data_IF_163670567351
#
_entry.id   IF_163670567351
#
_cell.length_a   1.000
_cell.length_b   1.000
_cell.length_c   1.000
_cell.angle_alpha   90.00
_cell.angle_beta   90.00
_cell.angle_gamma   90.00
#
_symmetry.space_group_name_H-M   'P 1'
#
loop_
_entity.id
_entity.type
_entity.pdbx_description
1 polymer ?
#
# COMPACT_ATOMS: atom_id res chain seq x y z
N UNK A 1 -7.40 2.18 10.79
CA UNK A 1 -7.11 3.91 10.91
C UNK A 1 -5.86 3.78 12.28
N UNK A 2 -4.85 4.85 12.00
CA UNK A 2 -3.94 4.65 12.58
C UNK A 2 -3.94 5.75 13.48
N UNK A 3 -3.80 5.39 14.98
CA UNK A 3 -4.00 6.34 16.33
C UNK A 3 -2.80 6.23 16.50
N UNK A 4 -2.43 7.73 17.48
CA UNK A 4 -1.33 7.77 18.82
C UNK A 4 -1.41 7.34 19.95
N UNK A 5 -1.10 6.56 20.81
CA UNK A 5 -1.89 6.44 22.32
C UNK A 5 -0.56 6.33 22.88
N UNK A 6 -0.51 6.67 24.09
CA UNK A 6 1.10 7.58 25.11
C UNK A 6 2.68 7.34 24.12
N UNK A 7 2.05 7.91 23.05
CA UNK A 7 3.88 8.32 21.81
C UNK A 7 2.99 7.07 21.36
N UNK A 8 3.05 5.50 21.31
CA UNK A 8 3.01 4.70 20.47
C UNK A 8 1.66 4.88 19.63
N UNK A 9 2.13 4.02 18.22
CA UNK A 9 0.90 3.96 17.19
C UNK A 9 0.35 2.59 17.93
N UNK A 10 -0.94 3.00 17.34
CA UNK A 10 -2.55 1.32 17.35
C UNK A 10 -3.03 1.77 16.08
N UNK A 11 -3.10 0.47 16.02
CA UNK A 11 -4.42 0.26 14.30
C UNK A 11 -6.18 -0.05 15.31
N UNK A 12 -6.76 0.88 15.36
CA UNK A 12 -8.12 0.92 15.32
C UNK A 12 -8.86 0.71 13.91
N UNK A 13 -9.67 -0.74 14.16
CA UNK A 13 -10.82 -1.30 13.09
C UNK A 13 -11.67 -0.28 12.11
N UNK A 14 -11.25 0.35 11.15
CA UNK A 14 -12.28 0.99 10.10
C UNK A 14 -13.13 -0.38 9.91
N UNK A 15 -14.72 0.54 10.55
CA UNK A 15 -15.82 -0.16 10.05
C UNK A 15 -17.16 1.29 9.54
N UNK A 16 -18.21 0.35 9.23
CA UNK A 16 -19.33 1.60 8.80
C UNK A 16 -19.70 2.39 9.61
N UNK A 17 -19.12 2.47 11.23
CA UNK A 17 -19.24 3.23 12.12
C UNK A 17 -18.23 4.23 12.60
N UNK A 18 -17.05 4.18 11.61
CA UNK A 18 -15.76 4.97 12.01
C UNK A 18 -15.70 6.03 11.28
N UNK A 19 -16.25 7.27 11.43
CA UNK A 19 -16.21 8.82 10.96
C UNK A 19 -14.16 8.69 10.92
N UNK A 20 -14.61 9.12 9.74
CA UNK A 20 -13.09 9.23 8.92
C UNK A 20 -12.95 10.52 8.34
N UNK A 21 -12.47 11.40 8.60
CA UNK A 21 -11.84 13.07 8.07
C UNK A 21 -10.81 12.84 7.36
N UNK A 22 -10.73 14.75 7.18
CA UNK A 22 -9.48 15.24 6.09
C UNK A 22 -8.58 14.95 7.43
N UNK A 23 -7.23 14.61 7.17
CA UNK A 23 -5.72 14.26 7.43
C UNK A 23 -5.86 13.22 8.35
N UNK A 24 -7.02 12.69 8.52
CA UNK A 24 -6.45 10.68 9.15
C UNK A 24 -5.78 9.97 8.28
N UNK A 25 -5.00 9.41 8.89
CA UNK A 25 -4.29 8.36 8.69
C UNK A 25 -4.68 6.68 8.35
N UNK A 26 -5.40 5.95 7.65
CA UNK A 26 -6.00 4.92 6.89
C UNK A 26 -4.29 3.90 6.69
N UNK A 27 -4.23 2.76 7.77
CA UNK A 27 -3.92 1.67 6.86
C UNK A 27 -4.57 0.65 6.19
N UNK A 28 -4.75 0.27 5.16
CA UNK A 28 -5.03 -0.58 3.90
C UNK A 28 -4.19 -1.66 3.79
N UNK A 29 -4.96 -3.11 4.11
CA UNK A 29 -4.45 -4.26 4.18
C UNK A 29 -5.25 -5.54 3.03
N UNK A 30 -4.59 -5.72 1.92
CA UNK A 30 -4.50 -6.66 1.75
C UNK A 30 -4.46 -8.23 2.10
N UNK A 31 -5.31 -8.98 2.62
CA UNK A 31 -5.22 -10.42 2.99
C UNK A 31 -5.45 -11.41 2.21
N UNK A 32 -4.47 -12.05 1.89
CA UNK A 32 -4.63 -13.88 0.48
C UNK A 32 -4.43 -14.85 1.02
N UNK A 33 -5.31 -15.57 1.64
CA UNK A 33 -5.05 -16.88 2.40
C UNK A 33 -5.25 -17.81 0.93
N UNK A 34 -4.74 -19.11 0.88
CA UNK A 34 -4.40 -19.93 0.02
C UNK A 34 -5.39 -20.95 0.45
N UNK A 35 -6.37 -21.18 -0.21
CA UNK A 35 -7.41 -22.23 0.37
C UNK A 35 -7.90 -23.33 -0.74
N UNK A 36 -6.44 -23.59 -1.51
CA UNK A 36 -6.47 -24.76 -2.81
C UNK A 36 -5.36 -25.87 -2.25
N UNK A 37 -5.52 -26.93 -3.28
CA UNK A 37 -4.42 -27.98 -2.63
C UNK A 37 -2.89 -27.92 -2.99
N UNK A 38 -2.59 -26.67 -3.49
CA UNK A 38 -1.54 -26.47 -4.22
C UNK A 38 -0.79 -25.51 -3.84
N UNK A 39 0.39 -25.59 -3.88
CA UNK A 39 0.95 -24.07 -3.16
C UNK A 39 1.17 -23.05 -4.45
N UNK A 40 0.85 -22.11 -3.96
CA UNK A 40 0.58 -20.79 -5.20
C UNK A 40 1.96 -20.27 -4.94
N UNK A 41 2.29 -19.73 -6.23
CA UNK A 41 3.82 -19.14 -6.61
C UNK A 41 3.61 -17.52 -7.06
N UNK A 42 4.70 -16.45 -6.68
CA UNK A 42 4.75 -15.55 -8.18
C UNK A 42 3.57 -14.93 -7.78
N UNK A 43 2.75 -14.79 -6.81
CA UNK A 43 1.78 -14.02 -6.99
C UNK A 43 1.47 -12.44 -7.24
N UNK A 44 1.67 -12.03 -8.12
CA UNK A 44 0.81 -10.37 -7.79
C UNK A 44 -0.16 -9.90 -7.50
N UNK A 45 0.24 -9.26 -6.74
CA UNK A 45 -0.62 -8.47 -5.90
C UNK A 45 -0.47 -6.35 -6.25
N UNK A 46 -1.99 -6.15 -7.00
CA UNK A 46 -1.73 -4.48 -6.81
C UNK A 46 -2.83 -4.29 -5.69
N UNK A 47 -2.82 -3.12 -5.21
CA UNK A 47 -3.71 -2.48 -4.28
C UNK A 47 -3.65 -1.15 -4.79
N UNK A 48 -4.72 -0.50 -5.60
CA UNK A 48 -5.02 0.81 -6.16
C UNK A 48 -5.03 1.64 -4.54
N UNK A 49 -4.74 3.51 -4.60
CA UNK A 49 -5.06 4.04 -4.28
C UNK A 49 -6.12 4.50 -3.98
N UNK A 50 -7.37 4.75 -3.23
CA UNK A 50 -8.80 5.25 -3.19
C UNK A 50 -8.78 7.11 -3.92
N UNK A 51 -9.53 7.25 -4.25
CA UNK A 51 -9.88 8.75 -4.54
C UNK A 51 -9.99 9.69 -3.22
N UNK A 52 -9.01 10.52 -2.81
CA UNK A 52 -9.02 11.50 -1.82
C UNK A 52 -7.74 10.85 -0.91
N UNK A 53 -7.20 9.62 -1.08
CA UNK A 53 -6.14 9.28 -0.62
C UNK A 53 -4.91 9.43 -1.02
N UNK A 54 -3.57 9.88 0.15
CA UNK A 54 -2.96 10.21 -0.42
C UNK A 54 -1.62 8.89 0.12
N UNK A 55 -0.32 8.59 -0.68
CA UNK A 55 0.45 7.20 0.05
C UNK A 55 1.33 8.54 1.24
N UNK A 56 1.30 8.04 2.21
CA UNK A 56 2.43 8.25 3.05
C UNK A 56 4.20 7.72 3.03
N UNK A 57 4.10 7.04 2.12
CA UNK A 57 5.93 6.26 2.30
C UNK A 57 6.07 4.90 2.72
N UNK A 58 4.71 5.13 3.53
CA UNK A 58 4.45 3.47 4.28
C UNK A 58 4.08 2.36 3.67
N UNK A 59 4.84 1.61 3.50
CA UNK A 59 4.40 -0.11 2.71
C UNK A 59 5.29 -1.35 3.44
N UNK A 60 3.89 -2.14 3.95
CA UNK A 60 4.84 -3.43 3.94
C UNK A 60 4.48 -4.47 3.33
N UNK A 61 5.23 -5.40 2.91
CA UNK A 61 6.65 -5.69 3.05
C UNK A 61 7.40 -4.44 2.21
N UNK A 62 8.11 -3.64 2.78
CA UNK A 62 9.03 -2.50 2.38
C UNK A 62 9.49 -2.74 1.01
N UNK A 63 10.38 -3.85 1.15
CA UNK A 63 11.72 -4.74 0.24
C UNK A 63 10.76 -4.93 -0.55
N UNK A 64 10.50 -4.52 -2.24
CA UNK A 64 10.29 -5.14 -3.44
C UNK A 64 8.67 -4.68 -3.45
N UNK A 65 8.45 -3.71 -2.75
CA UNK A 65 7.26 -2.88 -2.88
C UNK A 65 7.29 -2.32 -4.35
N UNK A 66 6.55 -2.00 -5.36
CA UNK A 66 6.64 -0.81 -6.49
C UNK A 66 5.56 -0.09 -6.56
N UNK A 67 5.62 1.03 -7.19
CA UNK A 67 4.47 2.37 -7.03
C UNK A 67 4.39 1.94 -8.60
N UNK A 68 2.86 3.43 -8.65
CA UNK A 68 2.80 3.53 -10.00
C UNK A 68 2.41 4.94 -10.12
N UNK A 69 2.35 5.49 -10.95
CA UNK A 69 1.48 6.99 -10.90
C UNK A 69 0.63 6.97 -12.23
N UNK A 70 0.17 6.03 -12.73
CA UNK A 70 -0.65 5.61 -14.09
C UNK A 70 -1.94 4.13 -13.82
N UNK A 71 -1.42 3.25 -12.74
CA UNK A 71 -1.99 1.74 -12.52
C UNK A 71 -1.42 0.98 -13.73
N UNK A 72 -0.64 1.57 -14.45
CA UNK A 72 -0.05 0.16 -15.60
C UNK A 72 1.52 0.18 -15.29
N UNK A 73 2.35 1.16 -15.03
CA UNK A 73 3.96 1.43 -14.85
C UNK A 73 3.90 1.11 -13.65
N UNK A 74 4.72 -0.19 -13.00
CA UNK A 74 5.01 -0.19 -12.11
C UNK A 74 6.65 0.28 -11.47
N UNK A 75 6.92 0.78 -10.73
CA UNK A 75 8.37 1.53 -10.31
C UNK A 75 9.20 1.17 -8.68
N UNK A 76 10.11 1.16 -8.59
CA UNK A 76 10.72 0.96 -7.11
C UNK A 76 10.66 2.47 -6.80
N UNK A 77 10.46 2.48 -5.25
CA UNK A 77 9.71 3.99 -4.67
C UNK A 77 10.94 4.53 -3.56
N UNK A 78 11.20 5.74 -3.85
CA UNK A 78 10.38 6.81 -4.31
C UNK A 78 10.53 6.36 -6.17
N UNK A 79 9.58 6.76 -6.77
CA UNK A 79 9.41 7.16 -8.13
C UNK A 79 10.16 8.27 -8.54
N UNK A 80 11.04 8.40 -9.70
CA UNK A 80 12.16 9.57 -9.79
C UNK A 80 11.78 9.58 -11.54
N UNK A 81 11.38 10.98 -11.56
CA UNK A 81 11.41 11.50 -12.82
C UNK A 81 12.13 13.20 -13.34
N UNK A 82 12.50 13.01 -14.86
CA UNK A 82 12.89 14.31 -15.28
C UNK A 82 11.93 15.46 -15.44
N UNK A 83 11.76 16.22 -14.81
CA UNK A 83 10.81 17.40 -14.88
C UNK A 83 11.71 18.50 -15.03
N UNK A 84 11.18 19.40 -16.25
CA UNK A 84 11.97 20.58 -16.67
C UNK A 84 13.91 20.58 -16.62
N UNK A 85 13.69 19.34 -16.99
CA UNK A 85 15.64 19.19 -17.14
C UNK A 85 16.08 18.82 -15.92
N UNK A 86 15.75 19.06 -14.56
CA UNK A 86 15.76 18.21 -13.14
C UNK A 86 15.36 16.77 -13.08
N UNK A 87 16.37 15.99 -12.26
CA UNK A 87 16.00 14.64 -11.98
C UNK A 87 15.17 14.97 -10.48
N UNK A 88 14.21 14.58 -10.31
CA UNK A 88 13.83 15.05 -8.69
C UNK A 88 12.90 13.04 -8.31
N UNK A 89 12.33 13.08 -7.19
CA UNK A 89 11.59 12.13 -6.68
C UNK A 89 9.99 12.88 -7.06
N UNK A 90 9.39 11.98 -7.48
CA UNK A 90 7.59 12.49 -7.42
C UNK A 90 7.24 12.27 -6.32
N UNK A 91 6.24 13.71 -5.78
CA UNK A 91 5.33 13.40 -4.85
C UNK A 91 4.25 12.24 -5.00
N UNK A 92 4.37 11.71 -3.58
CA UNK A 92 3.30 10.62 -3.30
C UNK A 92 2.29 11.43 -3.78
N UNK A 93 1.48 12.06 -3.83
CA UNK A 93 0.06 12.73 -4.55
C UNK A 93 -0.17 12.56 -5.87
N UNK A 94 1.08 11.79 -6.58
CA UNK A 94 0.84 11.32 -8.09
C UNK A 94 0.53 9.88 -7.75
N UNK A 95 0.94 9.24 -6.60
CA UNK A 95 1.00 7.57 -6.82
C UNK A 95 -0.36 6.72 -6.84
N UNK A 96 -0.92 6.11 -7.57
CA UNK A 96 -2.26 5.87 -8.06
C UNK A 96 -2.22 4.06 -7.43
N UNK A 97 -1.47 3.39 -7.78
CA UNK A 97 -1.34 2.04 -6.72
C UNK A 97 0.04 1.44 -6.35
N UNK A 98 -0.55 0.44 -5.89
CA UNK A 98 1.42 0.19 -5.19
C UNK A 98 1.30 -1.74 -5.43
N UNK A 99 2.52 -2.35 -5.63
CA UNK A 99 2.40 -3.43 -6.10
C UNK A 99 3.47 -4.23 -5.83
N UNK A 100 3.18 -5.86 -5.33
CA UNK A 100 4.01 -6.66 -4.51
C UNK A 100 4.06 -8.24 -5.65
N UNK A 101 5.23 -8.79 -5.62
CA UNK A 101 5.43 -9.95 -6.08
C UNK A 101 5.55 -10.77 -4.73
N UNK A 102 4.40 -11.87 -4.31
CA UNK A 102 4.88 -12.81 -3.31
C UNK A 102 4.91 -14.36 -3.83
N UNK A 103 6.36 -14.86 -3.58
CA UNK A 103 7.07 -15.85 -4.05
C UNK A 103 6.36 -17.36 -3.87
N UNK A 104 5.70 -17.09 -2.54
CA UNK A 104 5.06 -18.55 -2.04
C UNK A 104 4.12 -18.08 -1.24
N UNK A 105 2.92 -18.41 -1.72
CA UNK A 105 1.75 -18.98 -0.41
C UNK A 105 1.64 -20.71 -0.27
N UNK A 106 2.19 -21.50 1.15
CA UNK A 106 1.78 -22.74 1.10
C UNK A 106 0.65 -22.83 1.30
N UNK A 107 0.09 -24.31 2.09
CA UNK A 107 -1.04 -24.50 1.96
C UNK A 107 -1.40 -24.05 3.33
N UNK A 108 -3.13 -23.20 3.19
CA UNK A 108 -3.52 -22.57 4.18
C UNK A 108 -2.81 -21.38 4.46
N UNK A 109 -1.68 -21.11 4.30
CA UNK A 109 -1.22 -19.67 4.14
C UNK A 109 -1.65 -18.50 4.11
N UNK A 110 -1.25 -17.77 4.71
CA UNK A 110 -1.69 -16.26 4.21
C UNK A 110 -0.53 -15.32 4.01
N UNK A 111 -0.51 -14.77 2.85
CA UNK A 111 0.12 -13.70 2.80
C UNK A 111 -0.91 -12.08 2.68
N UNK A 112 -0.01 -11.14 3.51
CA UNK A 112 -0.21 -9.89 4.03
C UNK A 112 0.48 -8.87 3.51
N UNK A 113 -0.06 -7.81 2.61
CA UNK A 113 0.52 -6.69 2.04
C UNK A 113 -0.79 -5.10 2.46
N UNK A 114 0.10 -4.81 2.72
CA UNK A 114 -0.61 -3.28 3.21
C UNK A 114 0.28 -2.01 2.68
N UNK A 115 -0.37 -0.73 3.08
CA UNK A 115 0.05 0.53 2.83
C UNK A 115 -0.53 1.64 4.03
N UNK A 116 -0.08 2.51 4.33
CA UNK A 116 -0.80 3.84 4.68
C UNK A 116 -1.08 5.08 3.89
N UNK A 117 -1.93 5.81 4.02
CA UNK A 117 -2.26 6.99 2.72
C UNK A 117 -3.07 8.22 4.26
N UNK A 118 -2.81 9.07 3.81
CA UNK A 118 -3.57 10.06 4.76
C UNK A 118 -4.67 10.69 3.57
N UNK A 119 -5.80 10.62 4.44
CA UNK A 119 -7.28 11.18 3.23
C UNK A 119 -7.28 12.48 3.51
N UNK A 120 -7.72 13.14 2.48
CA UNK A 120 -8.35 14.67 1.97
C UNK A 120 -9.78 14.89 2.15
#
# INVERSE_FOLDING_TARGET
MVRTVDGQETLEPVTAATAIKAGDVVEYQGLFTNKGADRIRNMTVTLSLPEGAVFTGQADPALGALASVDGARFLHMPIRANVNGVVQNLPFEQYKALRWTIEEIGLGGTAVVKYRATIR
#
